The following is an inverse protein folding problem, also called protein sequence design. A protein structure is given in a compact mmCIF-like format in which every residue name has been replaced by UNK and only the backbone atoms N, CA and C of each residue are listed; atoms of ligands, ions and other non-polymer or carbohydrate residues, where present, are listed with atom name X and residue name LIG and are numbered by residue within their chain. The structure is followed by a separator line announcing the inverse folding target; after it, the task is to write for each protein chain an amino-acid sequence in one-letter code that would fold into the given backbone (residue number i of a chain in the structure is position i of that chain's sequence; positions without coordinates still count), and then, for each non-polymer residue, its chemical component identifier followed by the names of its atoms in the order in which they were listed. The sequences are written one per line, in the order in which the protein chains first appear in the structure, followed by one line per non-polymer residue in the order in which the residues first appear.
data_IF_290360009448
#
_entry.id   IF_290360009448
#
_cell.length_a   1.000
_cell.length_b   1.000
_cell.length_c   1.000
_cell.angle_alpha   90.00
_cell.angle_beta   90.00
_cell.angle_gamma   90.00
#
_symmetry.space_group_name_H-M   'P 1'
#
loop_
_entity.id
_entity.type
_entity.pdbx_description
1 polymer ?
#
# COMPACT_ATOMS: atom_id res chain seq x y z
N UNK A 1 -63.84 -19.28 22.64
CA UNK A 1 -62.83 -18.38 22.90
C UNK A 1 -61.33 -18.90 21.84
N UNK A 2 -61.60 -18.33 20.77
CA UNK A 2 -60.03 -18.51 19.64
C UNK A 2 -58.98 -17.95 20.13
N UNK A 3 -58.27 -18.12 20.70
CA UNK A 3 -56.76 -17.62 20.95
C UNK A 3 -56.03 -16.42 20.00
N UNK A 4 -56.17 -15.21 19.93
CA UNK A 4 -55.47 -14.06 19.39
C UNK A 4 -54.46 -14.69 18.59
N UNK A 5 -54.46 -14.58 16.84
CA UNK A 5 -53.62 -14.86 15.90
C UNK A 5 -52.47 -13.74 16.12
N UNK A 6 -51.42 -14.94 16.65
CA UNK A 6 -50.00 -14.06 16.90
C UNK A 6 -49.35 -13.97 15.33
N UNK A 7 -49.86 -12.78 14.73
CA UNK A 7 -49.14 -12.05 13.94
C UNK A 7 -47.39 -12.07 14.23
N UNK A 8 -46.88 -14.03 13.81
CA UNK A 8 -45.44 -13.60 13.83
C UNK A 8 -45.07 -12.38 12.69
N UNK A 9 -44.57 -11.54 13.02
CA UNK A 9 -43.76 -10.67 12.04
C UNK A 9 -42.51 -11.05 11.72
N UNK A 10 -42.38 -11.46 10.25
CA UNK A 10 -41.58 -11.76 10.06
C UNK A 10 -40.49 -11.22 9.49
N UNK A 11 -39.10 -10.80 10.33
CA UNK A 11 -38.47 -10.14 10.30
C UNK A 11 -36.93 -10.72 9.44
N UNK A 12 -36.53 -9.71 8.39
CA UNK A 12 -35.72 -9.60 7.08
C UNK A 12 -34.47 -9.93 7.74
N UNK A 13 -33.93 -10.84 7.18
CA UNK A 13 -32.78 -11.30 7.76
C UNK A 13 -31.67 -10.80 6.69
N UNK A 14 -30.41 -10.64 7.07
CA UNK A 14 -29.21 -9.44 6.77
C UNK A 14 -28.93 -10.47 4.84
N UNK A 15 -29.13 -11.82 5.12
CA UNK A 15 -29.17 -12.63 3.52
C UNK A 15 -30.03 -12.48 2.45
N UNK A 16 -30.96 -11.83 3.23
CA UNK A 16 -32.18 -11.55 1.77
C UNK A 16 -31.82 -10.27 1.07
N UNK A 17 -30.99 -9.36 1.93
CA UNK A 17 -30.29 -8.17 1.07
C UNK A 17 -29.54 -8.59 -0.15
N UNK A 18 -29.18 -7.45 -0.80
CA UNK A 18 -28.08 -7.70 -1.87
C UNK A 18 -27.19 -6.98 -1.32
N UNK A 19 -25.87 -7.62 -1.48
CA UNK A 19 -24.56 -7.22 -1.27
C UNK A 19 -23.67 -7.27 -2.00
N UNK A 20 -22.33 -6.56 -1.84
CA UNK A 20 -21.85 -6.40 -2.85
C UNK A 20 -20.51 -7.78 -2.19
N UNK A 21 -19.91 -8.46 -3.19
CA UNK A 21 -19.13 -9.31 -2.50
C UNK A 21 -17.17 -9.41 -3.35
N UNK A 22 -17.13 -8.68 -2.64
CA UNK A 22 -15.81 -8.19 -2.95
C UNK A 22 -14.23 -8.83 -3.05
N UNK A 23 -13.52 -9.05 -3.35
CA UNK A 23 -12.01 -9.98 -2.90
C UNK A 23 -11.95 -9.29 -2.06
N UNK A 24 -11.74 -10.23 -0.71
CA UNK A 24 -11.08 -9.85 0.34
C UNK A 24 -8.99 -9.77 0.18
N UNK A 25 -8.76 -8.75 0.37
CA UNK A 25 -7.47 -8.53 0.12
C UNK A 25 -6.23 -8.95 2.22
N UNK A 26 -5.60 -10.02 1.58
CA UNK A 26 -4.60 -10.35 2.83
C UNK A 26 -3.55 -8.97 3.52
N UNK A 27 -3.13 -9.18 4.67
CA UNK A 27 -2.43 -8.21 5.14
C UNK A 27 -1.67 -7.22 5.04
N UNK A 28 -0.64 -8.41 4.45
CA UNK A 28 0.46 -8.01 3.23
C UNK A 28 0.40 -7.90 1.96
N UNK A 29 -0.68 -7.44 1.57
CA UNK A 29 -1.24 -6.73 0.03
C UNK A 29 -0.56 -5.23 0.04
N UNK A 30 -0.13 -5.05 -1.16
CA UNK A 30 0.57 -3.42 -0.86
C UNK A 30 -0.52 -3.04 -1.41
N UNK A 31 0.09 -1.25 -1.08
CA UNK A 31 -1.65 -0.39 -1.16
C UNK A 31 -1.55 0.02 -2.77
N UNK A 32 -0.90 -0.39 -3.22
CA UNK A 32 -1.15 -0.33 -4.84
C UNK A 32 -1.71 -1.57 -5.35
N UNK A 33 -1.79 -2.43 -5.13
CA UNK A 33 -2.78 -3.36 -5.53
C UNK A 33 -4.16 -3.52 -5.55
N UNK A 34 -4.40 -2.80 -4.04
CA UNK A 34 -5.84 -2.44 -3.48
C UNK A 34 -6.08 -1.20 -3.69
N UNK A 35 -5.45 -0.52 -4.09
CA UNK A 35 -5.88 0.64 -5.36
C UNK A 35 -6.29 0.77 -6.44
N UNK A 36 -5.41 -0.78 -7.59
CA UNK A 36 -6.00 -0.92 -8.51
C UNK A 36 -7.64 -1.76 -8.14
N UNK A 37 -7.47 -2.74 -7.23
CA UNK A 37 -8.92 -3.50 -7.00
C UNK A 37 -10.01 -2.36 -6.85
N UNK A 38 -9.69 -1.68 -6.31
CA UNK A 38 -10.80 -0.28 -5.75
C UNK A 38 -11.30 0.29 -7.29
N UNK A 39 -10.09 0.64 -8.63
CA UNK A 39 -10.28 1.13 -9.63
C UNK A 39 -10.89 -0.18 -10.45
N UNK A 40 -10.61 -1.30 -10.21
CA UNK A 40 -11.67 -1.87 -11.50
C UNK A 40 -12.82 -2.09 -10.99
N UNK A 41 -13.39 -2.05 -9.71
CA UNK A 41 -14.79 -2.11 -9.96
C UNK A 41 -14.81 -0.95 -8.89
N UNK A 42 -15.38 0.28 -9.19
CA UNK A 42 -15.72 1.78 -8.66
C UNK A 42 -17.34 1.43 -7.81
N UNK A 43 -18.21 0.11 -8.28
CA UNK A 43 -19.02 0.15 -7.01
C UNK A 43 -18.51 -0.29 -6.25
N UNK A 44 -17.99 -1.12 -5.71
CA UNK A 44 -17.03 -1.41 -4.68
C UNK A 44 -16.31 -0.41 -3.35
N UNK A 45 -17.43 0.22 -2.42
CA UNK A 45 -16.70 1.56 -1.57
C UNK A 45 -15.38 0.97 -0.61
N UNK A 46 -15.32 -0.04 -0.55
CA UNK A 46 -14.30 -0.43 0.31
C UNK A 46 -13.96 -1.90 0.32
N UNK A 47 -13.03 -2.61 0.49
CA UNK A 47 -12.37 -3.91 0.56
C UNK A 47 -11.66 -4.39 1.78
N UNK A 48 -12.58 -5.84 2.37
CA UNK A 48 -12.26 -6.12 3.33
C UNK A 48 -10.52 -6.99 3.42
N UNK A 49 -10.21 -6.62 4.59
CA UNK A 49 -8.36 -7.04 4.68
C UNK A 49 -8.77 -7.54 5.88
N UNK A 50 -8.09 -8.88 5.56
CA UNK A 50 -8.05 -10.55 6.28
C UNK A 50 -6.80 -10.96 6.64
N UNK A 51 -6.40 -11.80 7.83
CA UNK A 51 -5.85 -12.22 8.01
C UNK A 51 -5.57 -13.67 7.12
N UNK A 52 -4.66 -14.32 7.76
CA UNK A 52 -4.27 -15.65 6.86
C UNK A 52 -5.30 -16.39 6.68
N UNK A 53 -5.54 -16.67 7.97
CA UNK A 53 -7.00 -17.36 8.09
C UNK A 53 -8.69 -17.16 8.02
N UNK A 54 -8.55 -15.82 6.85
CA UNK A 54 -9.80 -15.68 6.67
C UNK A 54 -10.39 -14.94 8.02
N UNK A 55 -9.85 -14.30 8.74
CA UNK A 55 -10.92 -13.65 9.83
C UNK A 55 -10.60 -12.60 9.25
N UNK A 56 -11.83 -11.63 9.86
CA UNK A 56 -11.40 -10.18 9.43
C UNK A 56 -10.32 -9.07 10.53
N UNK A 57 -9.49 -8.56 9.60
CA UNK A 57 -8.31 -7.60 10.04
C UNK A 57 -8.81 -6.30 10.67
N UNK A 58 -9.26 -5.39 9.04
CA UNK A 58 -9.74 -4.31 8.77
C UNK A 58 -10.92 -3.91 7.41
N UNK A 59 -11.20 -3.06 7.14
CA UNK A 59 -11.40 -2.11 5.77
C UNK A 59 -10.51 -1.26 5.16
N UNK A 60 -10.53 -1.38 3.92
CA UNK A 60 -9.62 -0.66 2.88
C UNK A 60 -10.07 0.13 2.21
N UNK A 61 -10.57 1.33 2.34
CA UNK A 61 -10.82 2.66 1.05
C UNK A 61 -10.31 3.37 0.35
N UNK A 62 -10.90 3.88 -0.83
CA UNK A 62 -10.33 5.61 -1.37
C UNK A 62 -9.76 5.86 0.05
N UNK A 63 -10.39 6.58 1.11
CA UNK A 63 -9.83 7.13 2.05
C UNK A 63 -8.88 6.93 2.89
N UNK A 64 -8.42 6.17 3.17
CA UNK A 64 -7.27 5.10 3.73
C UNK A 64 -6.53 5.69 2.88
N UNK A 65 -6.13 5.06 1.77
CA UNK A 65 -5.59 5.50 0.94
C UNK A 65 -4.89 6.87 0.38
N UNK A 66 -5.93 7.86 0.58
CA UNK A 66 -5.85 9.31 0.31
C UNK A 66 -4.97 10.16 1.84
N UNK A 67 -5.59 9.43 3.15
CA UNK A 67 -5.31 9.78 4.00
C UNK A 67 -3.44 9.08 3.99
N UNK A 68 -3.56 8.56 3.86
CA UNK A 68 -1.40 7.85 3.60
C UNK A 68 -0.95 8.91 2.71
N UNK A 69 -1.37 8.87 1.49
CA UNK A 69 -0.75 10.12 0.40
C UNK A 69 -0.78 11.40 0.91
N UNK A 70 -1.82 11.66 1.96
CA UNK A 70 -1.89 13.19 2.46
C UNK A 70 -0.62 12.89 3.66
N UNK A 71 -0.55 12.24 3.83
CA UNK A 71 0.97 11.86 5.41
C UNK A 71 2.22 11.94 4.29
N UNK A 72 2.37 11.55 3.33
CA UNK A 72 3.31 11.24 2.78
C UNK A 72 4.00 12.45 1.88
N UNK A 73 3.09 13.11 1.70
CA UNK A 73 3.17 15.08 1.37
C UNK A 73 4.50 15.68 2.33
N UNK A 74 3.66 15.38 3.43
CA UNK A 74 4.30 15.92 4.81
C UNK A 74 5.53 15.25 5.20
N UNK A 75 5.73 14.32 5.44
CA UNK A 75 6.69 13.56 5.38
C UNK A 75 7.26 12.50 4.18
N UNK A 76 8.32 12.64 3.44
CA UNK A 76 8.56 11.44 2.26
C UNK A 76 9.54 10.73 2.84
N UNK A 77 9.01 9.87 3.47
CA UNK A 77 9.49 8.83 3.89
C UNK A 77 8.70 7.74 4.14
N UNK A 78 9.41 6.42 3.62
CA UNK A 78 8.93 4.87 3.87
C UNK A 78 9.77 4.16 4.80
N UNK A 79 9.08 3.41 5.57
CA UNK A 79 9.39 2.47 6.95
C UNK A 79 9.31 0.97 6.79
N UNK A 80 10.21 0.27 6.86
CA UNK A 80 9.69 -1.19 6.68
C UNK A 80 8.88 -1.72 6.00
N UNK A 81 9.77 -1.59 4.34
CA UNK A 81 9.00 -1.56 2.98
C UNK A 81 9.33 -3.38 2.81
N UNK A 82 9.14 -4.12 2.74
CA UNK A 82 9.68 -5.26 2.08
C UNK A 82 10.35 -4.95 0.61
N UNK A 83 11.47 -4.89 0.04
CA UNK A 83 12.02 -5.21 -1.21
C UNK A 83 11.12 -6.03 -2.12
N UNK A 84 10.39 -7.05 -1.73
CA UNK A 84 9.72 -8.07 -2.78
C UNK A 84 8.21 -6.81 -3.36
N UNK A 85 8.02 -5.91 -2.33
CA UNK A 85 6.75 -4.80 -2.27
C UNK A 85 7.31 -4.01 -3.56
N UNK A 86 8.68 -3.38 -3.10
CA UNK A 86 9.35 -2.51 -4.06
C UNK A 86 9.01 -2.69 -5.38
N UNK A 87 9.90 -3.75 -5.10
CA UNK A 87 10.04 -4.85 -6.96
C UNK A 87 8.33 -5.06 -7.06
N UNK A 88 7.60 -5.05 -6.49
CA UNK A 88 6.60 -5.41 -7.25
C UNK A 88 5.36 -3.95 -7.62
N UNK A 89 5.89 -3.08 -6.88
CA UNK A 89 5.30 -1.61 -7.17
C UNK A 89 5.62 -0.60 -8.06
N UNK A 90 7.32 -1.27 -8.75
CA UNK A 90 7.93 -0.58 -9.11
C UNK A 90 8.23 -1.16 -10.77
N UNK A 91 7.59 -2.71 -11.06
CA UNK A 91 8.00 -3.39 -12.37
C UNK A 91 9.31 -3.48 -12.08
N UNK A 92 10.30 -3.87 -11.48
CA UNK A 92 11.30 -3.38 -10.67
C UNK A 92 12.46 -4.93 -11.02
N UNK A 93 13.51 -4.22 -10.78
CA UNK A 93 14.73 -5.96 -11.26
C UNK A 93 15.56 -5.64 -10.36
N UNK A 94 16.39 -6.12 -9.11
CA UNK A 94 17.47 -6.13 -8.36
C UNK A 94 18.76 -5.94 -9.64
N UNK A 95 19.86 -4.87 -9.86
CA UNK A 95 20.50 -4.88 -10.50
C UNK A 95 22.09 -5.03 -10.51
N UNK A 96 22.12 -5.19 -9.11
CA UNK A 96 23.13 -5.80 -8.47
C UNK A 96 23.34 -6.80 -7.38
N UNK A 97 24.31 -8.08 -7.47
CA UNK A 97 24.27 -8.94 -6.85
C UNK A 97 25.08 -8.91 -5.41
N UNK A 98 25.64 -7.84 -5.38
CA UNK A 98 26.71 -7.97 -4.60
C UNK A 98 26.36 -7.26 -2.47
N UNK A 99 26.41 -7.90 -2.27
CA UNK A 99 26.44 -7.55 -0.65
C UNK A 99 24.99 -7.24 -0.30
N UNK A 100 23.90 -6.90 -0.57
CA UNK A 100 22.65 -7.03 -0.19
C UNK A 100 22.01 -8.27 0.17
N UNK A 101 21.89 -7.60 1.72
CA UNK A 101 21.18 -8.86 2.25
C UNK A 101 19.71 -7.99 3.34
N UNK A 102 19.26 -7.52 2.70
CA UNK A 102 17.98 -6.41 3.46
C UNK A 102 16.96 -6.79 2.72
N UNK A 103 16.01 -7.60 3.29
CA UNK A 103 14.93 -7.91 2.93
C UNK A 103 13.65 -6.91 3.44
N UNK A 104 13.45 -6.25 3.97
CA UNK A 104 13.38 -4.66 3.84
C UNK A 104 13.91 -3.37 4.28
N UNK A 105 13.19 -2.32 3.82
CA UNK A 105 13.91 -0.72 3.42
C UNK A 105 13.39 0.13 3.99
N UNK A 106 14.28 1.10 4.55
CA UNK A 106 13.40 2.38 5.24
C UNK A 106 14.56 3.64 4.69
N UNK A 107 13.74 4.78 4.70
CA UNK A 107 14.33 5.82 4.52
C UNK A 107 13.59 7.03 3.75
N UNK A 108 14.35 7.98 3.82
CA UNK A 108 13.60 9.61 3.01
C UNK A 108 13.65 9.15 1.39
N UNK A 109 12.89 9.47 0.79
CA UNK A 109 12.56 9.33 -0.59
C UNK A 109 12.46 10.52 -1.15
N UNK A 110 13.63 10.36 -2.32
CA UNK A 110 14.46 11.60 -2.84
C UNK A 110 14.35 11.56 -4.34
N UNK A 111 14.07 12.03 -5.37
CA UNK A 111 14.42 12.43 -6.15
C UNK A 111 15.44 13.25 -6.62
N UNK A 112 16.52 12.80 -7.55
CA UNK A 112 17.72 13.57 -8.01
C UNK A 112 17.54 14.34 -9.27
N UNK A 113 17.20 15.18 -8.97
CA UNK A 113 17.66 16.56 -9.90
C UNK A 113 18.36 16.96 -10.46
N UNK A 114 19.09 17.21 -12.19
CA UNK A 114 20.18 17.65 -12.81
C UNK A 114 20.60 18.82 -11.98
N UNK A 115 21.31 19.20 -10.98
CA UNK A 115 21.91 20.17 -10.04
C UNK A 115 23.28 20.54 -10.72
N UNK A 116 23.07 21.31 -10.68
CA UNK A 116 24.94 22.57 -10.89
C UNK A 116 25.69 22.40 -9.56
N UNK A 117 25.42 21.89 -8.58
CA UNK A 117 25.81 21.40 -7.26
C UNK A 117 26.92 20.59 -7.43
N UNK A 118 27.95 20.25 -7.91
CA UNK A 118 29.06 18.67 -7.69
C UNK A 118 28.67 18.02 -6.26
N UNK A 119 28.70 19.04 -4.99
CA UNK A 119 29.01 18.86 -3.87
C UNK A 119 27.26 18.01 -3.12
N UNK A 120 26.43 17.76 -3.74
CA UNK A 120 24.71 17.21 -3.68
C UNK A 120 25.26 15.93 -2.76
N UNK A 121 24.67 16.07 -1.07
CA UNK A 121 24.68 15.31 -0.36
C UNK A 121 23.35 14.97 0.04
N UNK A 122 23.19 13.15 0.28
CA UNK A 122 21.72 12.99 0.61
C UNK A 122 21.99 12.96 1.92
N UNK A 123 20.78 12.94 2.34
CA UNK A 123 20.30 13.37 3.65
C UNK A 123 20.84 12.07 4.83
N UNK A 124 21.86 11.22 3.92
CA UNK A 124 22.08 10.21 4.76
C UNK A 124 22.24 8.54 4.52
N UNK A 125 23.37 7.81 4.95
CA UNK A 125 22.69 6.34 4.34
C UNK A 125 20.97 5.11 4.39
N UNK A 126 20.08 6.67 5.72
CA UNK A 126 18.66 5.71 5.10
C UNK A 126 17.79 6.62 4.23
N UNK A 127 18.31 6.87 2.84
CA UNK A 127 18.06 7.35 1.93
C UNK A 127 17.39 6.13 0.59
N UNK A 128 16.79 6.74 0.61
CA UNK A 128 15.97 5.73 -0.82
C UNK A 128 15.85 6.66 -2.41
N UNK A 129 16.70 6.70 -2.88
CA UNK A 129 17.22 7.89 -4.01
C UNK A 129 16.74 7.64 -5.21
N UNK A 130 16.00 8.40 -6.10
CA UNK A 130 15.64 7.80 -7.10
C UNK A 130 16.30 8.89 -8.08
N UNK A 131 17.13 8.36 -9.36
CA UNK A 131 17.44 8.83 -10.18
C UNK A 131 17.40 8.34 -12.15
N UNK A 132 17.30 9.03 -12.69
CA UNK A 132 17.79 8.58 -14.08
C UNK A 132 18.67 8.98 -14.73
N UNK A 133 19.21 9.31 -15.90
CA UNK A 133 20.46 8.97 -16.77
C UNK A 133 21.20 9.94 -16.15
N UNK A 134 21.83 9.82 -14.75
CA UNK A 134 22.51 10.63 -14.25
C UNK A 134 23.96 9.64 -13.51
N UNK A 135 24.41 9.25 -14.24
CA UNK A 135 25.63 8.14 -13.52
C UNK A 135 26.25 9.34 -12.25
N UNK A 136 26.85 9.97 -12.53
CA UNK A 136 27.81 10.92 -11.59
C UNK A 136 27.05 10.74 -10.31
N UNK A 137 25.49 10.91 -10.33
CA UNK A 137 24.47 11.47 -9.02
C UNK A 137 24.39 9.80 -8.80
N UNK A 138 23.99 8.74 -9.47
CA UNK A 138 24.39 7.23 -9.16
C UNK A 138 25.21 6.48 -8.55
N UNK A 139 26.61 6.97 -8.48
CA UNK A 139 28.14 6.89 -8.32
C UNK A 139 28.00 7.51 -6.76
N UNK A 140 27.46 8.89 -6.58
CA UNK A 140 27.61 9.19 -5.37
C UNK A 140 26.92 8.75 -4.16
N UNK A 141 25.37 8.03 -5.04
CA UNK A 141 24.50 7.43 -3.53
C UNK A 141 25.61 6.27 -3.40
N UNK A 142 26.10 5.16 -4.38
CA UNK A 142 26.59 4.08 -4.10
C UNK A 142 27.65 3.91 -3.23
N UNK A 143 28.43 5.13 -3.19
CA UNK A 143 29.56 5.33 -2.24
C UNK A 143 29.11 5.62 -1.04
N UNK A 144 28.05 6.45 -0.95
CA UNK A 144 27.51 6.61 0.49
C UNK A 144 26.54 5.85 1.24
N UNK A 145 26.43 4.46 0.26
CA UNK A 145 25.69 3.13 0.38
C UNK A 145 24.23 3.95 1.30
N UNK A 146 23.69 4.45 0.60
CA UNK A 146 22.35 5.08 0.76
C UNK A 146 21.29 3.74 0.64
N UNK A 147 20.24 3.37 1.34
CA UNK A 147 19.36 2.06 1.45
C UNK A 147 19.07 1.77 0.27
N UNK A 148 18.61 2.39 -0.24
CA UNK A 148 18.08 1.90 -1.88
C UNK A 148 18.18 3.10 -3.08
N UNK A 149 19.08 2.30 -4.39
CA UNK A 149 19.14 3.30 -5.74
C UNK A 149 18.08 2.91 -6.60
N UNK A 150 17.05 3.94 -6.63
CA UNK A 150 16.41 3.41 -7.67
C UNK A 150 16.42 4.20 -9.24
N UNK A 151 17.10 3.25 -10.26
CA UNK A 151 17.20 3.67 -11.72
C UNK A 151 16.17 3.67 -12.52
N UNK A 152 15.89 4.98 -12.96
CA UNK A 152 14.68 4.82 -14.04
C UNK A 152 14.82 5.04 -15.46
N UNK A 153 14.15 3.94 -16.46
CA UNK A 153 13.92 4.09 -17.76
C UNK A 153 15.83 3.45 -17.86
N UNK A 154 16.88 4.46 -17.17
CA UNK A 154 17.81 3.92 -17.92
C UNK A 154 18.69 2.88 -17.93
N UNK A 155 19.94 2.16 -17.83
CA UNK A 155 20.58 0.94 -17.38
C UNK A 155 21.74 2.06 -16.72
N UNK A 156 21.97 1.33 -15.68
CA UNK A 156 23.60 1.77 -14.69
C UNK A 156 24.61 1.29 -15.77
N UNK A 157 26.16 1.99 -16.10
CA UNK A 157 27.00 1.61 -16.50
C UNK A 157 27.27 0.55 -15.39
N UNK A 158 28.15 -0.62 -16.21
CA UNK A 158 28.52 -1.62 -15.49
C UNK A 158 29.18 -1.56 -14.47
N UNK A 159 30.45 -0.87 -14.63
CA UNK A 159 31.56 -0.58 -13.70
C UNK A 159 30.96 0.22 -12.42
N UNK A 160 29.14 1.05 -12.77
CA UNK A 160 28.49 1.11 -11.18
C UNK A 160 28.35 -0.06 -10.68
N UNK A 161 27.37 -0.99 -11.60
CA UNK A 161 26.22 -2.18 -10.94
C UNK A 161 27.70 -2.83 -10.54
N UNK A 162 28.85 -3.08 -10.78
CA UNK A 162 29.78 -3.81 -9.98
C UNK A 162 30.92 -3.34 -8.55
N UNK A 163 30.39 -2.11 -8.00
CA UNK A 163 30.79 -1.74 -7.47
C UNK A 163 30.47 -2.18 -5.82
N UNK A 164 31.57 -2.42 -4.98
CA UNK A 164 30.89 -2.88 -3.70
C UNK A 164 30.33 -2.06 -3.10
N UNK A 165 29.28 -2.28 -2.72
CA UNK A 165 27.90 -1.65 -1.72
C UNK A 165 27.31 -2.08 -1.06
N UNK A 166 26.48 -1.65 -0.03
CA UNK A 166 25.13 -2.10 0.85
C UNK A 166 24.25 -1.74 0.10
N UNK A 167 23.78 -0.67 -0.89
CA UNK A 167 22.85 -0.35 -1.43
C UNK A 167 22.24 -1.22 -2.33
N UNK A 168 20.76 -1.46 -2.18
CA UNK A 168 20.07 -2.45 -2.89
C UNK A 168 19.84 -1.36 -4.12
N UNK A 169 20.11 -1.64 -5.43
CA UNK A 169 19.69 -0.94 -6.58
C UNK A 169 18.91 -1.43 -7.54
N UNK A 170 17.82 -1.09 -7.68
CA UNK A 170 16.51 -1.58 -8.44
C UNK A 170 16.55 -0.47 -9.81
N UNK A 171 16.16 -0.96 -10.85
CA UNK A 171 16.15 -0.67 -11.95
C UNK A 171 14.82 -1.04 -12.49
N UNK A 172 14.16 0.25 -12.89
CA UNK A 172 12.59 0.17 -13.25
C UNK A 172 12.46 1.07 -14.93
N UNK A 173 11.47 0.80 -15.02
CA UNK A 173 10.88 1.03 -17.06
C UNK A 173 9.79 2.50 -16.62
N UNK A 174 9.69 2.81 -15.29
CA UNK A 174 9.14 4.19 -15.30
C UNK A 174 9.74 5.34 -15.05
N UNK A 175 9.27 6.56 -15.26
CA UNK A 175 10.22 7.56 -15.21
C UNK A 175 10.20 8.00 -13.72
N UNK A 176 11.31 9.11 -13.35
CA UNK A 176 11.48 9.39 -11.74
C UNK A 176 10.04 9.97 -11.03
N UNK A 177 8.99 10.54 -11.74
CA UNK A 177 8.02 10.94 -11.26
C UNK A 177 6.92 9.85 -10.83
N UNK A 178 6.80 8.44 -11.73
CA UNK A 178 6.12 7.78 -11.32
C UNK A 178 6.72 6.82 -10.21
N UNK A 179 8.40 6.61 -10.53
CA UNK A 179 8.73 5.55 -9.26
C UNK A 179 8.58 6.14 -7.97
N UNK A 180 8.56 7.60 -8.26
CA UNK A 180 8.14 8.22 -6.90
C UNK A 180 7.40 7.77 -5.96
N UNK A 181 6.09 8.36 -6.86
CA UNK A 181 4.32 7.45 -6.47
C UNK A 181 4.42 6.41 -6.18
N UNK A 182 5.43 5.27 -7.00
CA UNK A 182 4.91 4.30 -6.79
C UNK A 182 5.74 3.43 -5.54
N UNK A 183 6.67 4.19 -5.16
CA UNK A 183 7.68 3.79 -3.87
C UNK A 183 6.30 3.87 -2.47
N UNK A 184 5.99 4.74 -2.61
CA UNK A 184 4.61 4.90 -1.37
C UNK A 184 3.52 3.44 -1.33
N UNK A 185 3.32 3.48 -2.82
CA UNK A 185 2.56 2.36 -2.81
C UNK A 185 2.78 0.80 -2.61
N UNK A 186 3.95 0.48 -2.17
CA UNK A 186 4.85 -0.42 -1.32
C UNK A 186 4.17 -1.24 -0.09
N UNK A 187 3.53 -0.33 0.66
CA UNK A 187 3.43 -0.58 1.88
C UNK A 187 2.35 -1.42 2.20
N UNK A 188 2.34 -2.05 2.75
CA UNK A 188 1.04 -3.03 3.31
C UNK A 188 0.16 -2.38 3.78
N UNK A 189 -0.85 -3.00 3.21
CA UNK A 189 -2.61 -2.10 3.51
C UNK A 189 -3.10 -2.64 4.96
N UNK A 190 -2.46 -3.63 5.67
CA UNK A 190 -2.88 -3.88 6.87
C UNK A 190 -1.98 -2.42 8.22
N UNK A 191 -1.31 -1.72 7.63
CA UNK A 191 -0.61 -0.49 7.89
C UNK A 191 -1.15 0.88 8.14
N UNK A 192 -2.03 0.35 7.01
CA UNK A 192 -3.15 1.85 6.41
C UNK A 192 -4.57 1.95 6.39
N UNK A 193 -4.72 0.69 6.72
CA UNK A 193 -6.55 0.13 6.59
C UNK A 193 -6.91 0.55 8.34
N UNK A 194 -8.32 0.70 7.81
CA UNK A 194 -9.02 1.51 9.18
C UNK A 194 -9.42 -0.49 10.15
N UNK A 195 -8.78 -0.31 11.33
CA UNK A 195 -9.30 -1.41 12.49
C UNK A 195 -10.13 -1.37 13.14
N UNK A 196 -9.76 0.29 13.49
CA UNK A 196 -10.83 0.58 14.53
C UNK A 196 -12.45 0.87 14.39
N UNK A 197 -13.08 0.51 15.01
CA UNK A 197 -14.92 0.84 15.15
C UNK A 197 -15.03 0.01 13.76
N UNK A 198 -14.86 -0.86 13.95
CA UNK A 198 -15.35 -2.05 13.20
C UNK A 198 -16.53 -2.73 12.83
N UNK A 199 -18.00 -1.76 13.01
CA UNK A 199 -18.80 -2.92 12.96
C UNK A 199 -18.97 -3.92 12.03
N UNK A 200 -19.13 -5.27 12.34
CA UNK A 200 -19.56 -5.87 11.14
C UNK A 200 -20.86 -6.83 11.47
N UNK A 201 -21.41 -7.28 10.67
CA UNK A 201 -23.17 -8.60 10.76
C UNK A 201 -22.46 -9.54 9.97
N UNK A 202 -23.91 -10.24 10.67
CA UNK A 202 -23.55 -11.73 10.18
C UNK A 202 -24.69 -11.88 9.10
N UNK A 203 -24.63 -12.66 8.04
CA UNK A 203 -25.87 -12.88 7.35
C UNK A 203 -27.28 -13.35 8.08
N UNK A 204 -27.23 -13.95 9.23
CA UNK A 204 -28.80 -14.24 9.98
C UNK A 204 -29.05 -13.36 11.11
N UNK A 205 -28.38 -11.86 10.78
CA UNK A 205 -28.99 -10.82 11.33
C UNK A 205 -30.15 -10.56 11.23
N UNK A 206 -30.80 -9.58 11.97
CA UNK A 206 -31.96 -9.07 11.56
C UNK A 206 -31.47 -7.47 11.06
N UNK A 207 -32.86 -7.07 9.79
CA UNK A 207 -32.25 -6.01 9.17
C UNK A 207 -32.59 -4.62 10.06
N UNK A 208 -33.17 -4.66 10.77
CA UNK A 208 -34.37 -3.84 11.69
C UNK A 208 -33.32 -3.70 12.88
N UNK A 209 -32.31 -4.48 13.62
CA UNK A 209 -31.32 -4.21 14.51
C UNK A 209 -30.07 -3.54 13.86
N UNK A 210 -29.75 -4.53 12.82
CA UNK A 210 -28.63 -3.70 11.48
C UNK A 210 -28.99 -1.88 11.31
N UNK A 211 -30.09 -2.22 10.91
CA UNK A 211 -30.67 -0.33 10.85
C UNK A 211 -30.25 0.55 11.89
N UNK A 212 -30.60 0.08 13.08
CA UNK A 212 -30.37 0.72 14.34
C UNK A 212 -28.94 1.20 14.23
N UNK A 213 -28.13 0.31 14.10
CA UNK A 213 -26.65 0.37 14.21
C UNK A 213 -26.61 1.50 13.71
N UNK A 214 -26.85 1.28 12.19
CA UNK A 214 -25.93 2.01 10.96
C UNK A 214 -26.33 3.47 11.47
N UNK A 215 -27.99 3.82 12.04
CA UNK A 215 -27.93 5.12 12.10
C UNK A 215 -27.28 6.12 12.66
N UNK A 216 -26.89 5.20 13.80
CA UNK A 216 -25.61 5.55 14.82
C UNK A 216 -23.97 6.02 14.31
N UNK A 217 -23.80 4.88 13.49
CA UNK A 217 -22.49 5.20 12.88
C UNK A 217 -22.62 6.41 11.68
N UNK A 218 -21.25 6.51 11.84
CA UNK A 218 -20.88 7.85 10.70
C UNK A 218 -19.81 6.55 9.16
N UNK A 219 -20.17 5.54 9.11
CA UNK A 219 -19.66 4.41 8.26
C UNK A 219 -20.96 4.37 7.33
N UNK A 220 -19.99 3.90 6.14
CA UNK A 220 -21.19 3.91 4.78
C UNK A 220 -20.82 2.25 4.60
N UNK A 221 -19.91 1.60 5.03
CA UNK A 221 -19.83 0.20 4.30
C UNK A 221 -19.54 -0.72 5.82
N UNK A 222 -20.10 -1.76 5.47
CA UNK A 222 -20.24 -2.68 6.41
C UNK A 222 -19.70 -4.25 6.17
N UNK A 223 -18.79 -4.83 6.94
CA UNK A 223 -18.46 -6.44 6.33
C UNK A 223 -19.97 -7.17 7.23
N UNK A 224 -20.00 -8.33 6.23
CA UNK A 224 -21.10 -9.10 6.57
C UNK A 224 -19.93 -10.47 6.56
N UNK A 225 -19.53 -11.03 7.91
CA UNK A 225 -19.20 -12.18 8.19
C UNK A 225 -19.95 -13.78 8.01
#
# INVERSE_FOLDING_TARGET
FEPPLRIQTMRTQVRALDYDTPPALGCAVTMGRAWDALQSDRSIPAIPVVHDDGTLYGMISPAEIAAYDMQTLSTPCVQDIPVFNLLSVLDGKIINDAGYSVDRLSGEVTIAVPQSNPNLLFPGPESIVIVGEQPDVARRAIEQNVNCLIVCQAGLPEELREMPTKTCIIATPFDAFRAARMVYHAIEISRICRTDDLEAFHLSDFVDDVKEVVLKSRHRSYPIL
#
